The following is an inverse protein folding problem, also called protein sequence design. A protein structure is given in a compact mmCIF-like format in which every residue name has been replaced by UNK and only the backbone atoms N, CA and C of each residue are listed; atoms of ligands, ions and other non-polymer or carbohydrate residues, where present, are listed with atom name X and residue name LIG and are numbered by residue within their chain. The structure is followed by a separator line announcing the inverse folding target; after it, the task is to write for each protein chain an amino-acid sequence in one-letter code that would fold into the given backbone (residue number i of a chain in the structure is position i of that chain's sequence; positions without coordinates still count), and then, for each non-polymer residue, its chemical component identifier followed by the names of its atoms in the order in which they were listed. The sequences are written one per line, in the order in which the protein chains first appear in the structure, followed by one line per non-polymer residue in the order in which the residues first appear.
data_IF_654129683663
#
_entry.id   IF_654129683663
#
_cell.length_a   1.000
_cell.length_b   1.000
_cell.length_c   1.000
_cell.angle_alpha   90.00
_cell.angle_beta   90.00
_cell.angle_gamma   90.00
#
_symmetry.space_group_name_H-M   'P 1'
#
loop_
_entity.id
_entity.type
_entity.pdbx_description
1 polymer ?
#
# COMPACT_ATOMS: atom_id res chain seq x y z
N UNK A 1 5.19 6.32 -11.52
CA UNK A 1 6.67 5.44 -11.60
C UNK A 1 5.50 4.25 -10.97
N UNK A 2 5.11 2.74 -11.03
CA UNK A 2 4.91 2.13 -10.46
C UNK A 2 5.97 0.92 -9.95
N UNK A 3 5.54 0.76 -8.57
CA UNK A 3 6.63 -0.01 -7.44
C UNK A 3 6.73 -1.36 -7.99
N UNK A 4 8.14 -1.67 -7.85
CA UNK A 4 8.68 -3.21 -9.01
C UNK A 4 8.43 -3.98 -7.87
N UNK A 5 7.39 -5.33 -8.07
CA UNK A 5 7.28 -6.31 -7.47
C UNK A 5 8.81 -6.88 -7.08
N UNK A 6 8.29 -6.91 -5.44
CA UNK A 6 9.45 -8.17 -4.65
C UNK A 6 9.78 -9.36 -5.20
N UNK A 7 10.99 -9.63 -5.21
CA UNK A 7 11.36 -10.85 -5.65
C UNK A 7 11.22 -12.18 -4.81
N UNK A 8 10.16 -12.95 -6.03
CA UNK A 8 9.72 -13.82 -5.56
C UNK A 8 8.28 -13.96 -5.45
N UNK A 9 7.76 -12.80 -5.84
CA UNK A 9 6.47 -11.96 -5.98
C UNK A 9 5.61 -12.32 -7.80
N UNK A 10 4.42 -12.93 -7.17
CA UNK A 10 3.78 -13.52 -8.82
C UNK A 10 2.71 -12.20 -8.54
N UNK A 11 2.78 -11.40 -9.79
CA UNK A 11 1.44 -10.48 -10.08
C UNK A 11 0.14 -11.44 -10.04
N UNK A 12 -1.23 -10.98 -9.36
CA UNK A 12 -2.09 -11.71 -9.42
C UNK A 12 -3.28 -10.90 -10.27
N UNK A 13 -3.43 -9.67 -9.67
CA UNK A 13 -4.24 -8.96 -10.26
C UNK A 13 -3.78 -7.17 -10.45
N UNK A 14 -4.84 -6.68 -10.82
CA UNK A 14 -4.06 -5.21 -10.68
C UNK A 14 -5.73 -3.80 -11.38
N UNK A 15 -5.68 -3.16 -10.16
CA UNK A 15 -7.05 -2.55 -10.46
C UNK A 15 -6.39 -0.73 -9.82
N UNK A 16 -7.61 -0.18 -10.86
CA UNK A 16 -7.38 1.18 -10.43
C UNK A 16 -9.07 2.25 -10.69
N UNK A 17 -8.88 3.11 -10.30
CA UNK A 17 -10.19 4.49 -10.39
C UNK A 17 -10.19 5.42 -9.75
N UNK A 18 -11.30 6.46 -10.14
CA UNK A 18 -11.51 7.25 -9.45
C UNK A 18 -12.76 8.08 -9.06
N UNK A 19 -13.06 8.08 -7.43
CA UNK A 19 -14.38 8.86 -7.22
C UNK A 19 -14.36 9.94 -7.72
N UNK A 20 -15.28 10.74 -8.39
CA UNK A 20 -15.11 12.40 -8.65
C UNK A 20 -15.79 12.80 -7.33
N UNK A 21 -16.73 12.25 -6.75
CA UNK A 21 -17.43 12.96 -5.74
C UNK A 21 -17.21 12.88 -4.73
N UNK A 22 -16.24 12.02 -4.01
CA UNK A 22 -15.13 11.92 -2.99
C UNK A 22 -14.14 12.12 -3.07
N UNK A 23 -13.43 12.63 -4.40
CA UNK A 23 -12.13 13.76 -4.66
C UNK A 23 -11.13 12.61 -4.15
N UNK A 24 -10.97 10.94 -4.26
CA UNK A 24 -10.31 10.46 -4.66
C UNK A 24 -9.41 9.67 -5.49
N UNK A 25 -8.58 9.14 -5.55
CA UNK A 25 -7.84 8.43 -6.71
C UNK A 25 -7.29 7.24 -5.95
N UNK A 26 -7.68 5.76 -6.99
CA UNK A 26 -6.60 4.75 -6.37
C UNK A 26 -6.39 3.65 -7.14
N UNK A 27 -5.25 2.98 -6.72
CA UNK A 27 -4.17 2.15 -7.55
C UNK A 27 -3.98 0.94 -7.25
N UNK A 28 -3.86 -0.74 -7.06
CA UNK A 28 -3.77 -1.63 -6.37
C UNK A 28 -3.10 -2.69 -6.97
N UNK A 29 -2.41 -3.82 -6.94
CA UNK A 29 -2.09 -4.86 -6.90
C UNK A 29 -2.29 -5.62 -6.48
N UNK A 30 -2.47 -7.13 -6.84
CA UNK A 30 -2.30 -8.50 -5.82
C UNK A 30 -1.28 -9.17 -6.31
N UNK A 31 -0.15 -9.67 -5.31
CA UNK A 31 0.63 -10.30 -5.16
C UNK A 31 0.98 -11.25 -4.54
N UNK A 32 0.99 -12.42 -4.84
CA UNK A 32 1.47 -13.99 -4.52
C UNK A 32 2.67 -13.90 -3.55
N UNK A 33 2.85 -14.24 -2.39
CA UNK A 33 4.44 -14.59 -1.79
C UNK A 33 5.02 -15.66 -1.40
N UNK A 34 5.88 -16.23 -1.99
CA UNK A 34 5.81 -17.44 -1.49
C UNK A 34 6.66 -17.73 -0.22
N UNK A 35 6.92 -17.00 0.87
CA UNK A 35 7.55 -16.79 2.04
C UNK A 35 6.84 -16.42 3.22
N UNK A 36 7.60 -15.99 4.18
CA UNK A 36 6.62 -15.45 5.31
C UNK A 36 6.26 -14.26 5.24
N UNK A 37 4.69 -14.03 6.11
CA UNK A 37 3.93 -12.58 5.78
C UNK A 37 4.72 -11.65 5.94
N UNK A 38 5.19 -11.82 7.61
CA UNK A 38 6.34 -10.81 8.03
C UNK A 38 7.41 -10.25 7.27
N UNK A 39 8.20 -11.06 6.62
CA UNK A 39 9.10 -11.09 5.25
C UNK A 39 8.68 -9.87 4.64
N UNK A 40 7.95 -10.46 4.08
CA UNK A 40 6.66 -9.40 2.39
C UNK A 40 6.70 -8.07 3.43
N UNK A 41 5.79 -7.82 3.81
CA UNK A 41 5.71 -6.58 4.71
C UNK A 41 6.98 -5.55 5.12
N UNK A 42 7.88 -6.56 5.76
CA UNK A 42 9.19 -5.82 6.06
C UNK A 42 9.50 -5.34 4.52
N UNK A 43 9.73 -5.94 3.63
CA UNK A 43 10.23 -5.51 1.82
C UNK A 43 8.94 -4.66 1.47
N UNK A 44 8.24 -4.70 1.55
CA UNK A 44 7.38 -3.65 0.87
C UNK A 44 7.61 -2.51 1.45
N UNK A 45 7.51 -2.11 3.28
CA UNK A 45 8.09 -1.29 3.96
C UNK A 45 9.29 -0.55 3.72
N UNK A 46 10.34 -1.22 3.71
CA UNK A 46 12.08 -0.97 3.65
C UNK A 46 11.71 -0.29 1.78
N UNK A 47 11.28 -0.99 0.99
CA UNK A 47 11.54 -0.39 -0.42
C UNK A 47 10.21 1.27 -0.57
N UNK A 48 9.54 1.21 0.09
CA UNK A 48 8.77 2.26 -0.14
C UNK A 48 9.01 3.62 0.71
N UNK A 49 10.07 3.23 1.76
CA UNK A 49 10.82 4.20 3.00
C UNK A 49 11.91 4.63 1.92
N UNK A 50 12.54 3.63 1.25
CA UNK A 50 13.71 3.89 0.22
C UNK A 50 13.32 4.91 -1.04
N UNK A 51 11.66 4.74 -1.17
CA UNK A 51 10.92 5.68 -1.77
C UNK A 51 10.21 6.80 -1.38
N UNK A 52 10.87 7.16 -0.57
CA UNK A 52 10.38 8.64 0.45
C UNK A 52 9.26 8.47 1.36
N UNK A 53 8.36 7.40 0.68
CA UNK A 53 7.12 7.62 1.91
C UNK A 53 8.18 6.98 3.68
N UNK A 54 6.98 7.43 4.36
CA UNK A 54 6.95 7.85 6.13
C UNK A 54 5.80 7.01 6.53
N UNK A 55 6.54 5.96 7.76
CA UNK A 55 5.39 5.02 8.37
C UNK A 55 4.18 6.48 9.30
N UNK A 56 3.21 5.65 8.88
CA UNK A 56 2.32 6.41 9.56
C UNK A 56 2.60 6.20 11.23
N UNK A 57 1.93 6.59 12.42
CA UNK A 57 2.22 6.48 13.79
C UNK A 57 1.16 4.87 13.72
N UNK A 58 1.93 4.20 14.44
CA UNK A 58 0.88 2.67 14.45
C UNK A 58 -0.45 3.12 15.72
N UNK A 59 -1.80 2.63 15.43
CA UNK A 59 -2.48 2.70 16.12
C UNK A 59 -2.50 1.42 16.81
N UNK A 60 -2.14 0.85 18.34
CA UNK A 60 -2.08 -0.01 18.78
C UNK A 60 -2.95 -1.09 19.19
N UNK A 61 -3.20 -1.95 18.11
CA UNK A 61 -4.54 -3.01 18.24
C UNK A 61 -4.26 -3.17 16.66
N UNK A 62 -3.84 -2.19 15.66
CA UNK A 62 -4.56 -2.77 14.33
C UNK A 62 -3.36 -3.83 13.53
N UNK A 63 -4.18 -4.63 12.59
CA UNK A 63 -3.41 -5.91 12.15
C UNK A 63 -2.06 -5.48 11.81
N UNK A 64 -1.09 -6.24 11.16
CA UNK A 64 0.51 -6.12 10.51
C UNK A 64 0.09 -5.78 9.33
N UNK A 65 -0.32 -4.52 8.81
CA UNK A 65 -0.29 -3.72 7.89
C UNK A 65 0.72 -2.89 7.71
N UNK A 66 1.17 -2.34 6.51
CA UNK A 66 2.27 -1.35 6.36
C UNK A 66 1.38 -0.29 5.54
N UNK A 67 1.18 0.53 6.67
CA UNK A 67 0.82 2.33 6.21
C UNK A 67 1.41 2.98 6.17
N UNK A 68 2.10 3.41 5.44
CA UNK A 68 2.83 4.65 4.89
C UNK A 68 2.22 6.02 4.20
N UNK A 69 2.84 6.88 4.41
CA UNK A 69 2.26 8.18 3.64
C UNK A 69 3.32 8.89 2.85
N UNK A 70 2.98 9.59 1.97
CA UNK A 70 3.62 10.69 0.58
C UNK A 70 3.30 12.07 0.61
N UNK A 71 3.64 12.65 0.83
CA UNK A 71 2.90 14.07 -0.35
C UNK A 71 2.91 14.41 -1.19
N UNK A 72 2.38 14.01 -2.45
CA UNK A 72 2.26 14.35 -3.80
C UNK A 72 1.70 15.88 -4.39
N UNK A 73 1.93 16.61 -4.87
CA UNK A 73 1.45 18.12 -5.39
C UNK A 73 0.44 19.01 -4.18
N UNK A 74 0.75 18.66 -2.51
CA UNK A 74 0.16 19.04 -1.76
C UNK A 74 -1.41 18.57 -1.71
N UNK A 75 -1.04 17.04 -1.77
CA UNK A 75 -2.37 16.01 -1.48
C UNK A 75 -1.68 14.74 -0.99
N UNK A 76 -2.39 14.45 0.46
CA UNK A 76 -1.77 13.12 1.27
C UNK A 76 -1.80 11.85 0.17
N UNK A 77 -0.98 10.80 -0.19
CA UNK A 77 -1.15 9.76 -0.66
C UNK A 77 -0.64 8.98 0.62
N UNK A 78 -1.57 7.38 0.58
CA UNK A 78 -1.56 6.63 1.46
C UNK A 78 -1.23 5.13 0.40
N UNK A 79 -0.20 4.58 1.16
CA UNK A 79 0.44 3.17 0.87
C UNK A 79 -0.21 2.22 1.85
N UNK A 80 -0.86 1.49 1.35
CA UNK A 80 -1.63 0.25 2.40
C UNK A 80 -0.80 -1.19 1.24
N UNK A 81 0.02 -1.45 2.21
CA UNK A 81 -0.01 -3.36 2.36
C UNK A 81 -0.90 -4.26 3.01
N UNK A 82 -1.56 -5.26 2.96
CA UNK A 82 -2.20 -5.96 3.79
C UNK A 82 -2.15 -7.31 3.34
N UNK A 83 -2.18 -8.66 4.23
CA UNK A 83 -2.02 -9.97 4.15
C UNK A 83 -3.83 -10.15 3.37
N UNK A 84 -4.11 -10.78 2.45
CA UNK A 84 -5.19 -11.04 1.79
C UNK A 84 -4.86 -12.93 1.68
N UNK A 85 -6.32 -13.46 1.78
CA UNK A 85 -6.36 -14.62 1.80
C UNK A 85 -5.57 -15.64 0.75
N UNK A 86 -5.02 -16.67 1.39
CA UNK A 86 -4.17 -17.64 0.53
C UNK A 86 -3.25 -16.80 0.04
N UNK A 87 -2.44 -16.68 1.28
CA UNK A 87 -1.01 -16.00 0.72
C UNK A 87 -0.23 -15.12 -0.21
N UNK A 88 -2.07 -14.20 -0.37
CA UNK A 88 -1.50 -13.05 -1.54
C UNK A 88 -1.80 -11.76 -0.31
N UNK A 89 -0.91 -10.94 -1.19
CA UNK A 89 -0.43 -9.32 -0.79
C UNK A 89 -1.58 -8.27 -1.31
N UNK A 90 -1.94 -7.60 -0.64
CA UNK A 90 -2.35 -6.55 -1.64
C UNK A 90 -1.67 -4.99 -1.43
N UNK A 91 -1.35 -4.44 -2.18
CA UNK A 91 -0.35 -3.36 -2.35
C UNK A 91 -1.28 -2.22 -3.30
N UNK A 92 -2.02 -1.28 -2.58
CA UNK A 92 -2.48 -0.07 -3.35
C UNK A 92 -2.09 1.39 -2.51
N UNK A 93 -2.20 1.99 -3.43
CA UNK A 93 -1.91 3.92 -3.09
C UNK A 93 -3.51 4.35 -3.76
N UNK A 94 -3.94 4.88 -1.99
CA UNK A 94 -5.16 6.17 -2.62
C UNK A 94 -4.45 6.96 -2.58
N UNK A 95 -5.22 8.09 -3.09
CA UNK A 95 -4.58 9.65 -2.79
C UNK A 95 -5.62 10.20 -2.43
N UNK A 96 -6.05 11.29 -1.50
CA UNK A 96 -7.45 11.63 -0.91
C UNK A 96 -7.16 13.25 -0.43
N UNK A 97 -8.20 14.05 -1.48
CA UNK A 97 -8.32 15.42 -0.92
C UNK A 97 -8.59 15.92 -0.13
N UNK A 98 -9.60 15.15 0.77
CA UNK A 98 -10.53 15.29 1.68
C UNK A 98 -9.72 15.03 3.51
N UNK A 99 -8.80 14.18 2.96
CA UNK A 99 -8.01 13.84 4.22
C UNK A 99 -8.72 13.02 5.55
N UNK A 100 -9.18 12.17 4.67
CA UNK A 100 -10.06 10.50 5.42
C UNK A 100 -9.03 9.75 5.50
N UNK A 101 -9.15 9.17 6.61
CA UNK A 101 -8.24 8.14 7.04
C UNK A 101 -8.22 7.05 6.89
N UNK A 102 -7.41 6.94 5.51
CA UNK A 102 -7.26 5.39 4.33
C UNK A 102 -6.77 4.16 5.42
N UNK A 103 -5.87 4.71 6.24
CA UNK A 103 -5.75 3.76 7.38
C UNK A 103 -5.85 4.85 9.07
#
# INVERSE_FOLDING_TARGET
MAAAPARGAERVDAYEGCDDDDLFVWAGRTYRYGGPAEAALRRYREAAEADGWRRRAAVAGEPVSVCLTKELDGTTAYLTVDEADGGLFEVSITADRQNSEWC
#
